data_IF_958494117429
#
_entry.id   IF_958494117429
#
_cell.length_a   1.000
_cell.length_b   1.000
_cell.length_c   1.000
_cell.angle_alpha   90.00
_cell.angle_beta   90.00
_cell.angle_gamma   90.00
#
_symmetry.space_group_name_H-M   'P 1'
#
loop_
_entity.id
_entity.type
_entity.pdbx_description
1 polymer ?
#
# COMPACT_ATOMS: atom_id res chain seq x y z
N UNK A 1 -11.53 -21.00 -8.52
CA UNK A 1 -10.36 -21.06 -7.59
C UNK A 1 -10.42 -19.86 -6.64
N UNK A 2 -9.78 -19.96 -5.51
CA UNK A 2 -9.80 -18.82 -4.54
C UNK A 2 -8.36 -18.39 -4.24
N UNK A 3 -7.73 -17.70 -5.15
CA UNK A 3 -6.33 -17.25 -4.91
C UNK A 3 -6.33 -15.79 -4.47
N UNK A 4 -7.48 -15.26 -4.17
CA UNK A 4 -7.55 -13.83 -3.73
C UNK A 4 -6.48 -13.58 -2.67
N UNK A 5 -6.00 -12.37 -2.57
CA UNK A 5 -4.96 -12.06 -1.55
C UNK A 5 -5.52 -11.09 -0.51
N UNK A 6 -4.88 -10.98 0.62
CA UNK A 6 -5.37 -10.05 1.67
C UNK A 6 -4.67 -8.70 1.53
N UNK A 7 -5.36 -7.71 1.02
CA UNK A 7 -4.72 -6.37 0.86
C UNK A 7 -5.38 -5.38 1.81
N UNK A 8 -4.79 -4.22 1.96
CA UNK A 8 -5.38 -3.19 2.88
C UNK A 8 -4.96 -1.81 2.40
N UNK A 9 -5.83 -0.84 2.50
CA UNK A 9 -5.48 0.53 2.05
C UNK A 9 -5.85 1.55 3.12
N UNK A 10 -5.15 2.64 3.19
CA UNK A 10 -5.45 3.68 4.22
C UNK A 10 -6.63 4.53 3.75
N UNK A 11 -7.32 5.16 4.66
CA UNK A 11 -8.48 6.01 4.27
C UNK A 11 -7.98 7.42 3.93
N UNK A 12 -8.45 7.97 2.84
CA UNK A 12 -8.00 9.34 2.45
C UNK A 12 -9.20 10.17 1.99
N UNK A 13 -8.98 11.41 1.68
CA UNK A 13 -10.11 12.27 1.22
C UNK A 13 -9.80 12.86 -0.16
N UNK A 14 -8.57 12.76 -0.60
CA UNK A 14 -8.20 13.31 -1.93
C UNK A 14 -8.89 12.50 -3.03
N UNK A 15 -8.91 13.01 -4.22
CA UNK A 15 -9.57 12.26 -5.34
C UNK A 15 -8.63 11.17 -5.84
N UNK A 16 -7.37 11.29 -5.57
CA UNK A 16 -6.39 10.24 -6.03
C UNK A 16 -6.75 8.90 -5.38
N UNK A 17 -7.25 8.93 -4.18
CA UNK A 17 -7.62 7.66 -3.49
C UNK A 17 -8.70 6.94 -4.30
N UNK A 18 -9.69 7.67 -4.76
CA UNK A 18 -10.77 7.02 -5.55
C UNK A 18 -10.19 6.51 -6.87
N UNK A 19 -9.56 7.36 -7.63
CA UNK A 19 -8.98 6.91 -8.93
C UNK A 19 -8.16 5.64 -8.70
N UNK A 20 -7.51 5.53 -7.57
CA UNK A 20 -6.69 4.31 -7.30
C UNK A 20 -7.61 3.10 -7.17
N UNK A 21 -8.66 3.22 -6.40
CA UNK A 21 -9.60 2.07 -6.25
C UNK A 21 -10.06 1.58 -7.63
N UNK A 22 -10.43 2.49 -8.49
CA UNK A 22 -10.89 2.09 -9.85
C UNK A 22 -9.79 1.29 -10.55
N UNK A 23 -8.59 1.81 -10.57
CA UNK A 23 -7.49 1.08 -11.24
C UNK A 23 -7.40 -0.35 -10.70
N UNK A 24 -7.18 -0.49 -9.42
CA UNK A 24 -7.10 -1.85 -8.82
C UNK A 24 -8.24 -2.72 -9.36
N UNK A 25 -9.40 -2.16 -9.52
CA UNK A 25 -10.55 -2.94 -10.05
C UNK A 25 -10.23 -3.41 -11.47
N UNK A 26 -9.71 -2.54 -12.29
CA UNK A 26 -9.39 -2.94 -13.69
C UNK A 26 -8.30 -4.02 -13.67
N UNK A 27 -7.54 -4.09 -12.62
CA UNK A 27 -6.46 -5.13 -12.55
C UNK A 27 -7.05 -6.50 -12.89
N UNK A 28 -8.12 -6.87 -12.25
CA UNK A 28 -8.74 -8.20 -12.54
C UNK A 28 -8.37 -9.19 -11.43
N UNK A 29 -7.21 -9.05 -10.86
CA UNK A 29 -6.80 -9.98 -9.77
C UNK A 29 -7.82 -9.92 -8.63
N UNK A 30 -8.02 -11.00 -7.94
CA UNK A 30 -9.00 -11.01 -6.82
C UNK A 30 -8.35 -10.43 -5.57
N UNK A 31 -9.01 -9.52 -4.91
CA UNK A 31 -8.42 -8.91 -3.68
C UNK A 31 -9.50 -8.76 -2.62
N UNK A 32 -9.15 -8.92 -1.37
CA UNK A 32 -10.16 -8.79 -0.28
C UNK A 32 -9.60 -7.85 0.79
N UNK A 33 -10.49 -7.12 1.43
CA UNK A 33 -10.12 -6.18 2.50
C UNK A 33 -9.84 -6.93 3.81
N UNK A 34 -8.59 -7.11 4.14
CA UNK A 34 -8.26 -7.82 5.40
C UNK A 34 -7.85 -6.80 6.47
N UNK A 35 -8.01 -7.15 7.72
CA UNK A 35 -7.63 -6.19 8.80
C UNK A 35 -6.15 -5.85 8.69
N UNK A 36 -5.75 -4.81 9.36
CA UNK A 36 -4.35 -4.35 9.36
C UNK A 36 -3.50 -5.24 10.27
N UNK A 37 -4.13 -6.13 11.01
CA UNK A 37 -3.36 -7.04 11.91
C UNK A 37 -3.08 -8.34 11.18
N UNK A 38 -3.92 -8.72 10.26
CA UNK A 38 -3.70 -9.99 9.52
C UNK A 38 -3.75 -9.72 8.02
N UNK A 39 -3.08 -8.68 7.57
CA UNK A 39 -3.08 -8.36 6.11
C UNK A 39 -1.80 -8.87 5.46
N UNK A 40 -1.87 -9.26 4.22
CA UNK A 40 -0.65 -9.77 3.54
C UNK A 40 0.01 -8.62 2.76
N UNK A 41 -0.76 -7.65 2.35
CA UNK A 41 -0.18 -6.50 1.58
C UNK A 41 -0.89 -5.20 2.00
N UNK A 42 -0.14 -4.27 2.53
CA UNK A 42 -0.77 -2.99 2.96
C UNK A 42 -0.31 -1.86 2.02
N UNK A 43 -1.14 -1.49 1.08
CA UNK A 43 -0.76 -0.40 0.14
C UNK A 43 -1.08 0.96 0.77
N UNK A 44 -0.07 1.68 1.19
CA UNK A 44 -0.31 3.01 1.81
C UNK A 44 -0.07 4.11 0.78
N UNK A 45 -0.93 5.09 0.74
CA UNK A 45 -0.74 6.20 -0.25
C UNK A 45 0.13 7.30 0.37
N UNK A 46 1.16 7.71 -0.32
CA UNK A 46 2.03 8.78 0.24
C UNK A 46 1.38 10.14 0.02
N UNK A 47 0.18 10.16 -0.51
CA UNK A 47 -0.51 11.46 -0.74
C UNK A 47 -1.11 11.97 0.57
N UNK A 48 -1.37 11.09 1.50
CA UNK A 48 -1.94 11.54 2.80
C UNK A 48 -0.82 11.70 3.82
N UNK A 49 0.37 11.98 3.38
CA UNK A 49 1.49 12.15 4.35
C UNK A 49 1.38 13.52 5.02
N UNK A 50 1.07 14.55 4.27
CA UNK A 50 0.94 15.90 4.87
C UNK A 50 -0.51 16.12 5.34
N UNK A 51 -1.18 15.06 5.70
CA UNK A 51 -2.60 15.21 6.17
C UNK A 51 -2.85 14.25 7.33
N UNK A 52 -2.65 12.98 7.11
CA UNK A 52 -2.90 11.99 8.20
C UNK A 52 -1.58 11.28 8.53
N UNK A 53 -0.52 12.01 8.76
CA UNK A 53 0.77 11.38 9.10
C UNK A 53 0.67 10.69 10.46
N UNK A 54 -0.15 11.22 11.33
CA UNK A 54 -0.30 10.60 12.69
C UNK A 54 -0.98 9.24 12.54
N UNK A 55 -1.94 9.13 11.66
CA UNK A 55 -2.64 7.82 11.48
C UNK A 55 -1.69 6.81 10.83
N UNK A 56 -1.15 7.15 9.68
CA UNK A 56 -0.22 6.22 8.99
C UNK A 56 0.83 5.70 9.99
N UNK A 57 1.36 6.58 10.80
CA UNK A 57 2.39 6.13 11.79
C UNK A 57 1.91 4.85 12.48
N UNK A 58 0.70 4.84 12.97
CA UNK A 58 0.20 3.62 13.66
C UNK A 58 0.31 2.41 12.72
N UNK A 59 -0.33 2.47 11.59
CA UNK A 59 -0.26 1.33 10.63
C UNK A 59 1.17 0.81 10.55
N UNK A 60 2.14 1.69 10.66
CA UNK A 60 3.56 1.22 10.59
C UNK A 60 3.91 0.42 11.85
N UNK A 61 3.69 0.97 13.00
CA UNK A 61 4.01 0.24 14.25
C UNK A 61 3.41 -1.18 14.18
N UNK A 62 2.14 -1.29 13.91
CA UNK A 62 1.51 -2.64 13.83
C UNK A 62 2.19 -3.45 12.73
N UNK A 63 2.60 -2.81 11.67
CA UNK A 63 3.26 -3.55 10.56
C UNK A 63 4.64 -4.03 11.00
N UNK A 64 5.20 -3.40 12.00
CA UNK A 64 6.54 -3.82 12.49
C UNK A 64 6.45 -5.17 13.22
N UNK A 65 5.25 -5.69 13.36
CA UNK A 65 5.09 -6.99 14.06
C UNK A 65 4.35 -7.97 13.15
N UNK A 66 4.30 -7.70 11.88
CA UNK A 66 3.59 -8.62 10.95
C UNK A 66 4.34 -8.69 9.61
N UNK A 67 5.63 -8.83 9.65
CA UNK A 67 6.42 -8.91 8.39
C UNK A 67 6.60 -7.50 7.80
N UNK A 68 6.00 -6.52 8.42
CA UNK A 68 6.14 -5.13 7.91
C UNK A 68 5.82 -5.07 6.40
N UNK A 69 4.62 -5.46 6.07
CA UNK A 69 4.14 -5.46 4.67
C UNK A 69 3.68 -4.06 4.28
N UNK A 70 4.50 -3.06 4.48
CA UNK A 70 4.09 -1.68 4.14
C UNK A 70 4.67 -1.26 2.79
N UNK A 71 3.82 -0.97 1.83
CA UNK A 71 4.31 -0.55 0.49
C UNK A 71 3.96 0.93 0.29
N UNK A 72 4.90 1.73 -0.13
CA UNK A 72 4.62 3.17 -0.31
C UNK A 72 4.29 3.47 -1.77
N UNK A 73 3.20 4.15 -2.02
CA UNK A 73 2.84 4.48 -3.43
C UNK A 73 3.06 5.97 -3.67
N UNK A 74 3.95 6.30 -4.56
CA UNK A 74 4.22 7.75 -4.84
C UNK A 74 2.90 8.49 -5.01
N UNK A 75 2.94 9.78 -4.74
CA UNK A 75 1.76 10.65 -4.84
C UNK A 75 1.48 11.01 -6.30
N UNK A 76 0.29 11.45 -6.60
CA UNK A 76 -0.05 11.81 -8.01
C UNK A 76 1.04 12.72 -8.57
N UNK A 77 1.77 13.40 -7.73
CA UNK A 77 2.85 14.30 -8.22
C UNK A 77 2.69 15.68 -7.62
N UNK A 78 2.28 15.76 -6.39
CA UNK A 78 2.10 17.09 -5.74
C UNK A 78 3.35 17.44 -4.94
N UNK A 79 4.01 16.45 -4.39
CA UNK A 79 5.24 16.73 -3.60
C UNK A 79 6.20 15.54 -3.73
N UNK A 80 6.89 15.20 -2.69
CA UNK A 80 7.85 14.06 -2.76
C UNK A 80 7.92 13.37 -1.40
N UNK A 81 7.99 12.07 -1.38
CA UNK A 81 8.06 11.35 -0.07
C UNK A 81 9.43 11.61 0.57
N UNK A 82 9.43 11.76 1.87
CA UNK A 82 10.66 12.02 2.64
C UNK A 82 11.44 10.72 2.85
N UNK A 83 12.62 10.85 3.40
CA UNK A 83 13.51 9.71 3.67
C UNK A 83 13.10 8.99 4.97
N UNK A 84 11.89 9.18 5.43
CA UNK A 84 11.45 8.50 6.67
C UNK A 84 10.61 7.27 6.33
N UNK A 85 10.28 7.10 5.09
CA UNK A 85 9.47 5.91 4.70
C UNK A 85 10.38 4.83 4.10
N UNK A 86 11.22 5.21 3.16
CA UNK A 86 12.13 4.21 2.54
C UNK A 86 12.91 3.48 3.63
N UNK A 87 13.01 4.07 4.79
CA UNK A 87 13.76 3.41 5.90
C UNK A 87 12.94 2.25 6.46
N UNK A 88 11.72 2.50 6.86
CA UNK A 88 10.87 1.42 7.40
C UNK A 88 9.93 0.91 6.31
N UNK A 89 10.33 1.04 5.07
CA UNK A 89 9.47 0.57 3.95
C UNK A 89 10.00 -0.76 3.42
N UNK A 90 9.13 -1.64 3.00
CA UNK A 90 9.58 -2.95 2.47
C UNK A 90 9.58 -2.90 0.94
N UNK A 91 8.71 -2.12 0.37
CA UNK A 91 8.65 -2.02 -1.11
C UNK A 91 8.09 -0.64 -1.50
N UNK A 92 8.41 -0.18 -2.68
CA UNK A 92 7.89 1.16 -3.11
C UNK A 92 7.54 1.11 -4.59
N UNK A 93 6.38 1.57 -4.95
CA UNK A 93 5.97 1.57 -6.38
C UNK A 93 5.35 2.91 -6.74
N UNK A 94 4.80 3.03 -7.92
CA UNK A 94 4.17 4.31 -8.32
C UNK A 94 2.82 4.04 -8.99
N UNK A 95 2.44 4.84 -9.94
CA UNK A 95 1.13 4.63 -10.62
C UNK A 95 1.33 3.69 -11.82
N UNK A 96 1.60 2.44 -11.58
CA UNK A 96 1.80 1.49 -12.70
C UNK A 96 1.18 0.14 -12.33
N UNK A 97 0.72 -0.57 -13.33
CA UNK A 97 0.10 -1.89 -13.17
C UNK A 97 1.17 -2.96 -12.97
N UNK A 98 2.26 -2.86 -13.67
CA UNK A 98 3.34 -3.87 -13.52
C UNK A 98 4.07 -3.66 -12.19
N UNK A 99 4.33 -2.42 -11.85
CA UNK A 99 5.04 -2.14 -10.57
C UNK A 99 4.26 -2.76 -9.40
N UNK A 100 3.03 -2.36 -9.22
CA UNK A 100 2.22 -2.92 -8.10
C UNK A 100 2.26 -4.45 -8.16
N UNK A 101 2.37 -5.01 -9.33
CA UNK A 101 2.40 -6.49 -9.45
C UNK A 101 3.72 -7.02 -8.86
N UNK A 102 4.80 -6.32 -9.07
CA UNK A 102 6.12 -6.78 -8.53
C UNK A 102 6.08 -6.77 -7.00
N UNK A 103 5.53 -5.73 -6.43
CA UNK A 103 5.47 -5.65 -4.93
C UNK A 103 4.44 -6.66 -4.41
N UNK A 104 3.50 -7.03 -5.23
CA UNK A 104 2.46 -8.01 -4.77
C UNK A 104 3.07 -9.41 -4.71
N UNK A 105 3.52 -9.93 -5.83
CA UNK A 105 4.13 -11.29 -5.84
C UNK A 105 5.30 -11.32 -4.86
N UNK A 106 5.79 -10.18 -4.46
CA UNK A 106 6.94 -10.16 -3.51
C UNK A 106 6.48 -10.66 -2.14
N UNK A 107 5.28 -10.30 -1.74
CA UNK A 107 4.77 -10.76 -0.42
C UNK A 107 4.53 -12.26 -0.45
N UNK A 108 4.26 -12.80 -1.61
CA UNK A 108 4.02 -14.27 -1.72
C UNK A 108 5.30 -15.02 -1.39
N UNK A 109 6.27 -14.96 -2.26
CA UNK A 109 7.56 -15.68 -2.01
C UNK A 109 8.16 -15.17 -0.70
N UNK A 110 7.95 -15.87 0.38
CA UNK A 110 8.51 -15.43 1.69
C UNK A 110 9.79 -16.22 1.99
N UNK A 111 10.30 -16.94 1.02
CA UNK A 111 11.53 -17.73 1.27
C UNK A 111 11.27 -18.77 2.36
#
# INVERSE_FOLDING_TARGET
VTAEIRLYITEGEVEDYRVFLERLEQSGLEWRPATPEDADAVIVLAGLWGTRRDEILGAVDLARKSSKPIITVRPYGLENVPPELEAVSSEVVGWNPHCIRDALEDALDVI
#
